data_IF_910770335132
#
_entry.id   IF_910770335132
#
_cell.length_a   1.000
_cell.length_b   1.000
_cell.length_c   1.000
_cell.angle_alpha   90.00
_cell.angle_beta   90.00
_cell.angle_gamma   90.00
#
_symmetry.space_group_name_H-M   'P 1'
#
loop_
_entity.id
_entity.type
_entity.pdbx_description
1 polymer ?
#
# COMPACT_ATOMS: atom_id res chain seq x y z
N UNK A 1 -3.26 6.21 25.68
CA UNK A 1 -3.36 6.45 24.07
C UNK A 1 -2.60 5.19 23.06
N UNK A 2 -3.61 4.92 22.62
CA UNK A 2 -3.15 3.77 21.91
C UNK A 2 -2.38 3.55 20.71
N UNK A 3 -1.22 2.98 20.86
CA UNK A 3 0.00 3.41 20.25
C UNK A 3 0.54 2.09 18.88
N UNK A 4 -0.72 1.71 18.85
CA UNK A 4 -1.21 0.48 17.52
C UNK A 4 -2.30 1.21 16.57
N UNK A 5 -2.88 1.99 16.60
CA UNK A 5 -3.88 2.54 16.03
C UNK A 5 -3.58 2.98 14.31
N UNK A 6 -3.70 2.11 13.21
CA UNK A 6 -3.79 2.12 11.48
C UNK A 6 -5.08 2.98 11.23
N UNK A 7 -4.42 4.19 10.61
CA UNK A 7 -5.28 4.52 10.15
C UNK A 7 -5.27 4.14 8.11
N UNK A 8 -6.44 3.60 7.66
CA UNK A 8 -6.04 3.27 6.16
C UNK A 8 -6.70 4.37 5.16
N UNK A 9 -6.26 4.77 3.96
CA UNK A 9 -6.76 5.80 3.15
C UNK A 9 -7.26 4.67 2.12
N UNK A 10 -8.18 4.80 1.67
CA UNK A 10 -8.87 4.33 0.71
C UNK A 10 -9.47 4.64 -0.59
N UNK A 11 -9.80 4.05 -1.63
CA UNK A 11 -11.04 4.41 -2.46
C UNK A 11 -12.11 3.34 -2.32
N UNK A 12 -12.87 3.74 -1.98
CA UNK A 12 -13.92 2.69 -1.74
C UNK A 12 -15.25 2.73 -2.99
N UNK A 13 -14.49 3.73 -4.26
CA UNK A 13 -15.33 3.93 -5.45
C UNK A 13 -14.65 2.95 -6.46
N UNK A 14 -13.68 2.86 -6.62
CA UNK A 14 -13.05 1.75 -7.69
C UNK A 14 -12.90 0.40 -7.53
N UNK A 15 -12.04 -0.17 -6.46
CA UNK A 15 -11.80 -1.85 -6.42
C UNK A 15 -12.02 -1.73 -5.18
N UNK A 16 -12.76 -3.16 -5.26
CA UNK A 16 -13.25 -4.37 -3.69
C UNK A 16 -11.57 -4.30 -3.04
N UNK A 17 -10.78 -4.42 -3.47
CA UNK A 17 -9.32 -4.32 -2.80
C UNK A 17 -9.18 -3.70 -1.64
N UNK A 18 -9.75 -2.13 -1.75
CA UNK A 18 -9.50 -1.45 -0.69
C UNK A 18 -10.76 -2.04 0.82
N UNK A 19 -11.60 -2.39 0.37
CA UNK A 19 -12.94 -2.74 1.49
C UNK A 19 -12.12 -4.15 1.97
N UNK A 20 -11.42 -5.14 1.35
CA UNK A 20 -11.25 -6.08 1.76
C UNK A 20 -10.05 -6.01 2.93
N UNK A 21 -8.85 -5.01 2.22
CA UNK A 21 -7.84 -4.44 2.92
C UNK A 21 -8.29 -3.92 4.29
N UNK A 22 -9.68 -2.99 4.09
CA UNK A 22 -9.44 -2.81 5.62
C UNK A 22 -10.41 -3.60 6.68
N UNK A 23 -10.83 -4.65 6.21
CA UNK A 23 -12.12 -5.64 6.98
C UNK A 23 -10.96 -6.79 7.35
N UNK A 24 -9.43 -6.89 7.03
CA UNK A 24 -8.49 -7.56 6.86
C UNK A 24 -7.59 -6.89 8.41
N UNK A 25 -7.70 -6.01 8.62
CA UNK A 25 -7.06 -4.78 9.62
C UNK A 25 -8.07 -4.83 10.46
N UNK A 26 -9.47 -4.77 10.93
CA UNK A 26 -10.39 -4.71 11.72
C UNK A 26 -10.14 -5.95 12.25
N UNK A 27 -10.36 -6.92 11.50
CA UNK A 27 -10.02 -8.54 12.17
C UNK A 27 -8.83 -8.66 12.90
N UNK A 28 -7.78 -7.72 12.81
CA UNK A 28 -6.67 -7.69 13.42
C UNK A 28 -6.18 -6.91 14.63
N UNK A 29 -7.89 -6.31 14.87
CA UNK A 29 -8.16 -5.57 15.76
C UNK A 29 -6.82 -3.95 15.86
N UNK A 30 -6.38 -3.45 14.98
CA UNK A 30 -5.66 -2.53 14.33
C UNK A 30 -6.17 -1.07 13.58
N UNK A 31 -7.38 -1.32 13.07
CA UNK A 31 -7.75 -0.67 12.36
C UNK A 31 -8.80 0.43 13.18
N UNK A 32 -8.22 1.31 12.81
CA UNK A 32 -9.13 2.96 14.07
C UNK A 32 -10.06 3.78 12.94
N UNK A 33 -9.19 4.26 12.08
CA UNK A 33 -10.30 5.10 10.97
C UNK A 33 -9.77 4.49 9.42
N UNK A 34 -11.01 4.48 8.81
CA UNK A 34 -10.71 4.53 7.21
C UNK A 34 -11.11 5.83 6.51
N UNK A 35 -10.32 6.44 6.52
CA UNK A 35 -9.97 7.89 5.20
C UNK A 35 -10.40 7.67 3.78
N UNK A 36 -11.36 8.10 3.05
CA UNK A 36 -11.70 7.72 2.07
C UNK A 36 -11.23 9.20 0.88
N UNK A 37 -10.25 8.64 -0.29
CA UNK A 37 -9.73 9.68 -0.97
C UNK A 37 -10.11 9.06 -2.07
N UNK A 38 -10.83 9.33 -3.03
CA UNK A 38 -11.99 10.56 -2.82
C UNK A 38 -12.97 9.95 -1.87
N UNK A 39 -13.84 10.59 -1.57
CA UNK A 39 -15.05 10.26 -0.72
C UNK A 39 -15.95 10.05 -1.29
N UNK A 40 -16.74 8.91 -1.25
CA UNK A 40 -17.34 7.71 -2.09
C UNK A 40 -18.54 8.73 -2.25
N UNK A 41 -18.74 8.65 -3.83
CA UNK A 41 -19.72 9.31 -4.14
C UNK A 41 -21.07 8.02 -5.01
N UNK A 42 -20.33 7.04 -5.93
CA UNK A 42 -20.82 5.58 -6.10
C UNK A 42 -21.88 5.40 -5.29
N UNK A 43 -23.16 4.17 -5.37
CA UNK A 43 -23.66 3.37 -4.91
C UNK A 43 -23.07 2.16 -4.61
N UNK A 44 -21.77 1.39 -5.19
CA UNK A 44 -21.22 0.67 -4.48
C UNK A 44 -20.38 1.89 -3.87
N UNK A 45 -20.07 2.49 -3.92
CA UNK A 45 -18.49 2.79 -2.29
C UNK A 45 -19.49 3.29 -1.28
N UNK A 46 -20.46 3.74 -1.31
CA UNK A 46 -21.89 4.43 -0.34
C UNK A 46 -22.13 2.92 0.38
N UNK A 47 -22.23 1.86 -0.45
CA UNK A 47 -22.51 0.80 0.65
C UNK A 47 -21.14 -0.15 0.92
N UNK A 48 -20.43 0.05 0.55
CA UNK A 48 -18.96 -0.41 0.94
C UNK A 48 -18.97 0.55 2.34
N UNK A 49 -19.05 1.77 2.01
CA UNK A 49 -18.75 2.59 3.90
C UNK A 49 -19.27 1.94 4.25
N UNK A 50 -21.08 1.86 4.08
CA UNK A 50 -21.98 1.72 5.43
C UNK A 50 -21.66 0.21 5.83
N UNK A 51 -21.04 -0.66 4.96
CA UNK A 51 -20.78 -1.81 5.85
C UNK A 51 -19.56 -1.52 6.69
N UNK A 52 -18.23 -1.13 6.26
CA UNK A 52 -17.93 -0.69 6.93
C UNK A 52 -18.15 0.16 8.62
N UNK A 53 -18.79 1.13 8.69
CA UNK A 53 -20.11 1.30 9.55
C UNK A 53 -20.61 0.59 11.04
N UNK A 54 -20.75 -0.53 9.73
CA UNK A 54 -21.74 -1.51 10.49
C UNK A 54 -20.79 -2.00 11.25
N UNK A 55 -19.59 -2.62 10.87
CA UNK A 55 -18.58 -3.23 11.65
C UNK A 55 -18.19 -2.30 12.63
N UNK A 56 -18.50 -0.99 13.40
CA UNK A 56 -18.02 -0.26 13.96
C UNK A 56 -16.94 0.75 13.38
N UNK A 57 -16.29 0.65 12.26
CA UNK A 57 -15.27 1.53 11.87
C UNK A 57 -16.41 3.19 11.40
N UNK A 58 -15.12 4.13 11.94
CA UNK A 58 -15.45 5.49 11.43
C UNK A 58 -14.74 5.33 10.03
N UNK A 59 -15.68 6.09 9.57
CA UNK A 59 -15.30 6.44 7.58
C UNK A 59 -15.33 7.80 7.42
N UNK A 60 -14.11 8.12 7.17
CA UNK A 60 -13.78 10.24 7.39
C UNK A 60 -13.43 10.19 5.74
N UNK A 61 -14.08 11.46 5.44
CA UNK A 61 -13.02 12.12 4.17
C UNK A 61 -12.06 12.75 4.52
N UNK A 62 -11.69 13.07 5.61
CA UNK A 62 -10.05 14.17 5.94
C UNK A 62 -9.39 13.21 7.07
N UNK A 63 -8.03 13.21 7.01
CA UNK A 63 -6.79 12.82 8.03
C UNK A 63 -7.53 12.99 9.79
N UNK A 64 -7.43 11.91 10.29
CA UNK A 64 -7.47 12.83 11.87
C UNK A 64 -6.62 13.68 12.49
N UNK A 65 -6.74 14.20 13.25
CA UNK A 65 -5.58 14.99 13.77
C UNK A 65 -4.55 14.37 14.40
N UNK A 66 -4.24 13.26 14.76
CA UNK A 66 -3.18 12.24 14.93
C UNK A 66 -3.42 10.88 13.83
N UNK A 67 -1.99 10.69 13.45
CA UNK A 67 -2.19 9.49 12.26
C UNK A 67 -0.49 9.43 12.35
N UNK A 68 -0.51 8.11 13.59
CA UNK A 68 1.17 8.10 13.76
C UNK A 68 1.23 6.94 12.69
N UNK A 69 0.66 5.83 12.50
CA UNK A 69 0.76 4.65 11.23
C UNK A 69 -0.30 4.65 10.03
N UNK A 70 0.05 5.12 9.01
CA UNK A 70 -1.24 5.77 7.77
C UNK A 70 -0.84 4.04 6.84
N UNK A 71 -1.46 3.36 6.30
CA UNK A 71 -1.54 2.53 4.95
C UNK A 71 -2.57 3.15 4.02
N UNK A 72 -2.24 3.17 3.44
CA UNK A 72 -2.63 3.85 1.70
C UNK A 72 -2.58 2.30 0.21
N UNK A 73 -4.28 2.64 0.68
CA UNK A 73 -4.55 1.87 -1.16
C UNK A 73 -4.66 2.55 -2.35
N UNK A 74 -4.88 4.10 -1.96
CA UNK A 74 -5.27 4.83 -2.64
C UNK A 74 -4.08 6.18 -3.33
N UNK A 75 -4.53 7.30 -3.96
CA UNK A 75 -3.72 8.29 -4.12
C UNK A 75 -3.08 8.88 -2.79
N UNK A 76 -2.21 9.69 -3.15
CA UNK A 76 -1.19 9.67 -1.71
C UNK A 76 -1.47 11.53 -1.74
N UNK A 77 -2.81 12.05 -2.19
CA UNK A 77 -3.33 13.01 -1.67
C UNK A 77 -3.61 13.87 -0.73
N UNK A 78 -3.98 12.92 0.54
CA UNK A 78 -3.93 12.98 1.81
C UNK A 78 -3.28 13.25 3.02
N UNK A 79 -2.00 11.99 1.67
CA UNK A 79 -0.89 12.21 3.10
C UNK A 79 0.21 13.03 2.86
N UNK A 80 0.54 13.89 1.11
CA UNK A 80 0.72 15.16 0.85
C UNK A 80 0.28 16.59 1.93
N UNK A 81 -0.91 16.63 1.73
CA UNK A 81 -1.56 17.52 2.64
C UNK A 81 -1.18 17.66 3.83
N UNK A 82 -1.34 16.20 4.69
CA UNK A 82 -1.12 16.00 5.78
C UNK A 82 -0.03 16.39 6.58
N UNK A 83 1.07 15.97 5.76
CA UNK A 83 2.72 15.89 6.25
C UNK A 83 3.42 17.42 6.47
N UNK A 84 2.69 18.38 5.22
CA UNK A 84 2.79 19.63 5.90
C UNK A 84 2.41 20.43 7.18
N UNK A 85 1.50 19.98 7.94
CA UNK A 85 1.50 19.91 9.35
C UNK A 85 1.54 19.06 10.05
N UNK A 86 2.01 17.80 9.88
CA UNK A 86 2.19 16.77 11.00
C UNK A 86 2.87 15.71 10.57
N UNK A 87 3.70 15.00 11.56
CA UNK A 87 4.36 14.12 10.91
C UNK A 87 3.54 12.57 10.96
N UNK A 88 4.10 11.98 10.03
CA UNK A 88 3.52 10.03 10.54
C UNK A 88 5.04 9.74 10.78
N UNK A 89 4.86 8.68 11.46
CA UNK A 89 6.50 7.65 12.05
C UNK A 89 5.93 6.27 11.24
N UNK A 90 5.45 5.74 10.34
CA UNK A 90 5.57 4.95 9.28
C UNK A 90 3.99 5.04 8.11
N UNK A 91 4.52 5.22 6.91
CA UNK A 91 4.11 5.33 6.35
C UNK A 91 4.09 3.84 4.82
N UNK A 92 2.88 3.21 4.91
CA UNK A 92 3.22 2.08 4.03
C UNK A 92 2.01 2.04 2.84
N UNK A 93 2.43 2.04 1.84
CA UNK A 93 2.15 2.27 0.48
C UNK A 93 2.21 1.12 -0.29
N UNK A 94 0.64 1.07 -0.75
CA UNK A 94 0.64 -0.18 -2.43
C UNK A 94 0.81 0.83 -3.46
N UNK A 95 1.71 0.42 -4.46
CA UNK A 95 1.81 1.33 -5.30
C UNK A 95 3.38 1.42 -5.95
N UNK A 96 3.49 2.28 -6.75
CA UNK A 96 5.15 2.40 -7.42
C UNK A 96 5.55 0.79 -8.28
N UNK A 97 6.59 0.70 -8.17
CA UNK A 97 7.44 -0.75 -9.41
C UNK A 97 8.97 -0.49 -8.92
N UNK A 98 8.99 -1.11 -8.83
CA UNK A 98 10.74 -1.63 -8.38
C UNK A 98 11.11 -1.86 -9.83
N UNK A 99 12.39 -1.70 -10.58
CA UNK A 99 12.84 -2.27 -11.68
C UNK A 99 13.39 -3.28 -11.83
N UNK A 100 14.07 -3.73 -13.03
CA UNK A 100 14.17 -5.02 -12.83
C UNK A 100 15.95 -5.13 -12.31
N UNK A 101 16.65 -3.62 -12.30
CA UNK A 101 17.84 -3.77 -12.36
C UNK A 101 17.89 -3.70 -9.99
N UNK A 102 16.73 -3.96 -9.84
CA UNK A 102 16.93 -4.21 -8.42
C UNK A 102 15.97 -5.96 -7.64
N UNK A 103 15.28 -5.83 -8.33
CA UNK A 103 14.75 -6.96 -8.46
C UNK A 103 15.11 -8.55 -8.87
N UNK A 104 15.55 -9.55 -8.15
CA UNK A 104 16.37 -10.79 -8.85
C UNK A 104 15.76 -11.55 -9.79
N UNK A 105 16.33 -11.80 -10.59
CA UNK A 105 16.12 -12.36 -12.02
C UNK A 105 14.78 -13.37 -11.57
N UNK A 106 15.02 -14.47 -10.96
CA UNK A 106 14.38 -15.21 -10.35
C UNK A 106 13.17 -14.99 -9.66
N UNK A 107 13.10 -13.58 -9.37
CA UNK A 107 12.40 -13.07 -8.47
C UNK A 107 11.07 -12.44 -9.33
N UNK A 108 11.56 -11.93 -10.87
CA UNK A 108 10.72 -11.13 -11.65
C UNK A 108 9.62 -11.56 -12.04
N UNK A 109 8.59 -10.83 -12.49
CA UNK A 109 7.25 -11.43 -12.02
C UNK A 109 7.50 -11.77 -14.15
N UNK A 110 6.86 -12.69 -15.03
CA UNK A 110 6.90 -12.64 -16.19
C UNK A 110 6.53 -11.51 -16.99
N UNK A 111 5.39 -11.03 -16.24
CA UNK A 111 5.24 -9.79 -17.27
C UNK A 111 5.57 -8.55 -16.90
N UNK A 112 6.47 -7.96 -15.92
CA UNK A 112 7.66 -7.34 -15.94
C UNK A 112 8.70 -7.46 -16.09
N UNK A 113 9.16 -8.71 -16.61
CA UNK A 113 10.40 -9.58 -17.16
C UNK A 113 11.43 -8.15 -17.51
N UNK A 114 12.43 -7.68 -17.50
CA UNK A 114 13.07 -7.06 -18.53
C UNK A 114 12.31 -5.22 -18.34
N UNK A 115 11.42 -5.01 -18.00
CA UNK A 115 10.79 -3.80 -17.84
C UNK A 115 11.73 -2.76 -16.20
N UNK A 116 12.10 -2.20 -16.93
CA UNK A 116 12.86 -1.05 -15.86
C UNK A 116 11.52 -0.20 -15.38
N UNK A 117 10.49 0.37 -16.05
CA UNK A 117 9.00 1.17 -15.36
C UNK A 117 8.27 0.58 -16.02
N UNK A 118 7.24 0.46 -15.03
CA UNK A 118 5.64 0.25 -15.34
C UNK A 118 4.68 1.30 -14.34
N UNK A 119 3.89 1.53 -15.65
CA UNK A 119 2.73 2.76 -15.26
C UNK A 119 1.70 2.26 -13.60
N UNK A 120 1.97 2.64 -12.72
CA UNK A 120 1.72 2.65 -11.34
C UNK A 120 -0.20 3.16 -11.37
N UNK A 121 -1.48 2.90 -10.54
CA UNK A 121 -2.42 3.69 -10.61
C UNK A 121 -2.59 4.16 -9.72
N UNK A 122 -2.43 4.04 -8.42
CA UNK A 122 -2.32 4.75 -7.28
C UNK A 122 -1.32 6.19 -7.03
N UNK A 123 -0.15 5.71 -7.60
CA UNK A 123 0.83 6.95 -7.26
C UNK A 123 0.25 8.22 -9.23
N UNK A 124 0.11 7.17 -10.43
CA UNK A 124 -0.48 8.35 -11.83
C UNK A 124 -2.24 9.02 -10.96
N UNK A 125 -3.08 8.71 -10.24
CA UNK A 125 -3.99 9.76 -9.82
C UNK A 125 -3.48 11.03 -9.52
N UNK A 126 -2.51 11.17 -8.12
CA UNK A 126 -1.79 12.55 -7.61
C UNK A 126 -0.26 12.48 -8.03
N UNK A 127 -0.05 12.85 -9.15
CA UNK A 127 1.24 12.68 -9.40
C UNK A 127 2.14 13.67 -8.80
N UNK A 128 2.09 14.94 -8.11
CA UNK A 128 2.47 15.89 -7.53
C UNK A 128 2.32 15.75 -6.14
N UNK A 129 1.54 15.05 -5.39
CA UNK A 129 1.74 14.31 -4.07
C UNK A 129 2.52 13.33 -3.80
N UNK A 130 2.51 12.01 -4.88
CA UNK A 130 3.11 11.15 -4.97
C UNK A 130 4.65 11.67 -4.64
N UNK A 131 4.79 12.89 -5.60
CA UNK A 131 6.54 12.97 -6.10
C UNK A 131 6.65 14.31 -4.71
N UNK A 132 5.85 14.69 -3.71
CA UNK A 132 6.02 15.31 -2.94
C UNK A 132 6.01 14.32 -1.43
N UNK A 133 5.25 13.15 -1.76
CA UNK A 133 5.34 12.19 -0.19
C UNK A 133 6.95 11.42 -0.42
N UNK A 134 7.54 11.18 -1.72
CA UNK A 134 8.73 10.58 -1.51
C UNK A 134 9.55 11.53 -2.11
N UNK A 135 9.63 12.84 -1.46
CA UNK A 135 10.99 13.82 -1.10
C UNK A 135 10.59 14.42 -0.05
N UNK A 136 9.62 13.80 1.10
CA UNK A 136 9.58 14.35 2.69
C UNK A 136 10.90 13.15 3.20
N UNK A 137 10.71 14.93 4.31
CA UNK A 137 11.97 14.60 4.90
C UNK A 137 11.51 13.45 5.95
N UNK A 138 12.96 13.08 7.24
CA UNK A 138 12.34 12.20 7.73
C UNK A 138 11.43 12.33 8.95
N UNK A 139 11.60 13.94 9.42
CA UNK A 139 10.92 14.62 10.42
C UNK A 139 9.40 14.55 9.94
N UNK A 140 8.80 15.05 8.52
CA UNK A 140 7.93 14.78 7.74
C UNK A 140 6.81 13.65 7.78
N UNK A 141 7.86 12.30 7.43
CA UNK A 141 7.62 10.88 7.51
C UNK A 141 8.85 9.87 7.99
N UNK A 142 8.55 9.44 9.54
CA UNK A 142 9.47 8.68 9.78
C UNK A 142 9.77 7.39 8.69
N UNK A 143 9.43 6.41 8.36
CA UNK A 143 9.73 5.41 7.66
C UNK A 143 8.48 5.21 6.46
N UNK A 144 9.28 5.20 5.39
CA UNK A 144 8.19 4.76 4.35
C UNK A 144 8.79 3.62 3.77
N UNK A 145 7.53 2.80 3.25
CA UNK A 145 7.47 1.53 3.05
C UNK A 145 6.69 1.22 1.71
N UNK A 146 7.13 0.81 0.46
CA UNK A 146 6.66 0.26 -0.38
C UNK A 146 6.38 -0.90 -0.85
N UNK A 147 5.00 -1.28 -1.15
CA UNK A 147 4.74 -3.02 -1.59
C UNK A 147 4.23 -2.46 -3.00
N UNK A 148 4.98 -2.65 -4.24
CA UNK A 148 4.76 -2.31 -5.51
C UNK A 148 3.94 -3.54 -6.59
N UNK A 149 3.79 -3.46 -7.47
CA UNK A 149 3.38 -4.22 -8.43
C UNK A 149 4.32 -5.63 -8.74
N UNK A 150 5.50 -5.38 -8.75
CA UNK A 150 7.02 -6.40 -8.27
C UNK A 150 5.89 -7.77 -7.60
N UNK A 151 5.57 -7.57 -6.72
CA UNK A 151 4.99 -8.47 -5.68
C UNK A 151 3.43 -8.45 -5.70
N UNK A 152 2.73 -7.22 -5.56
CA UNK A 152 1.05 -7.51 -5.23
C UNK A 152 0.45 -8.30 -6.87
N UNK A 153 1.29 -8.27 -7.77
CA UNK A 153 1.00 -9.10 -8.91
C UNK A 153 1.32 -10.56 -9.04
N UNK A 154 2.00 -10.50 -8.05
CA UNK A 154 2.47 -12.20 -8.07
C UNK A 154 1.17 -13.45 -7.70
N UNK A 155 0.74 -14.32 -8.31
CA UNK A 155 0.38 -15.30 -8.12
C UNK A 155 0.43 -15.71 -6.21
N UNK A 156 1.42 -15.62 -6.08
CA UNK A 156 2.30 -16.48 -4.87
C UNK A 156 0.77 -15.64 -3.51
N UNK A 157 0.77 -14.17 -3.93
CA UNK A 157 -0.62 -13.98 -2.77
C UNK A 157 -1.25 -14.68 -2.57
N UNK A 158 -2.15 -15.56 -3.66
CA UNK A 158 -3.44 -16.66 -3.08
C UNK A 158 -2.99 -17.54 -2.58
N UNK A 159 -1.33 -18.00 -2.16
CA UNK A 159 -0.91 -18.98 -1.43
C UNK A 159 -0.74 -18.70 -0.10
N UNK A 160 -0.85 -17.85 0.13
CA UNK A 160 -0.04 -17.21 1.35
C UNK A 160 -0.62 -17.22 2.86
N UNK A 161 -2.11 -17.61 2.78
CA UNK A 161 -3.18 -18.44 4.04
C UNK A 161 -3.67 -16.94 3.98
N UNK A 162 -3.69 -15.70 3.67
CA UNK A 162 -4.19 -14.38 3.89
C UNK A 162 -5.75 -14.71 3.99
N UNK A 163 -5.75 -15.01 2.01
CA UNK A 163 -7.14 -15.35 1.57
C UNK A 163 -8.50 -16.71 1.85
N UNK A 164 -7.85 -17.42 2.70
CA UNK A 164 -8.10 -18.63 3.00
C UNK A 164 -9.08 -18.36 4.28
N UNK A 165 -9.37 -16.98 4.75
CA UNK A 165 -10.50 -16.76 6.02
C UNK A 165 -11.49 -16.93 5.06
N UNK A 166 -12.77 -17.45 5.60
CA UNK A 166 -14.13 -17.43 5.69
C UNK A 166 -14.64 -16.20 5.11
N UNK A 167 -14.02 -15.24 6.38
CA UNK A 167 -14.20 -13.87 6.24
C UNK A 167 -13.81 -12.90 4.88
N UNK A 168 -12.66 -13.35 4.32
CA UNK A 168 -12.84 -12.75 3.03
C UNK A 168 -13.08 -13.11 1.53
N UNK A 169 -13.72 -14.15 1.84
CA UNK A 169 -14.88 -15.22 1.00
C UNK A 169 -15.93 -14.79 0.92
N UNK A 170 -16.68 -14.24 2.55
CA UNK A 170 -17.44 -13.79 2.39
C UNK A 170 -17.76 -12.17 1.41
N UNK A 171 -16.93 -11.49 1.92
CA UNK A 171 -16.86 -10.20 1.17
C UNK A 171 -17.03 -10.11 -0.34
N UNK A 172 -15.87 -11.38 -1.10
CA UNK A 172 -16.19 -11.59 -2.00
C UNK A 172 -17.45 -12.02 -2.72
N UNK A 173 -17.81 -12.80 -2.09
CA UNK A 173 -19.33 -13.38 -2.42
C UNK A 173 -20.13 -12.28 -2.50
N UNK A 174 -20.35 -11.67 -1.12
CA UNK A 174 -21.53 -10.31 -1.10
C UNK A 174 -21.07 -9.18 -2.08
N UNK A 175 -20.08 -8.87 -2.84
CA UNK A 175 -19.56 -7.92 -3.71
C UNK A 175 -19.31 -8.53 -5.31
N UNK A 176 -19.58 -9.89 -5.12
CA UNK A 176 -19.66 -10.75 -6.55
C UNK A 176 -18.62 -10.93 -7.39
N UNK A 177 -17.28 -10.68 -6.36
CA UNK A 177 -15.91 -10.49 -6.82
C UNK A 177 -15.71 -12.02 -7.87
N UNK A 178 -15.46 -11.94 -9.01
CA UNK A 178 -14.36 -13.16 -9.58
C UNK A 178 -13.57 -13.38 -9.50
N UNK A 179 -12.54 -11.93 -9.30
CA UNK A 179 -11.37 -12.06 -9.26
C UNK A 179 -10.35 -12.44 -8.47
N UNK A 180 -10.34 -13.41 -7.69
CA UNK A 180 -9.26 -13.42 -6.18
C UNK A 180 -7.59 -12.64 -6.53
N UNK A 181 -7.59 -11.70 -7.81
CA UNK A 181 -6.16 -11.65 -7.76
C UNK A 181 -6.23 -9.81 -7.34
N UNK A 182 -7.53 -9.29 -7.09
CA UNK A 182 -7.94 -7.94 -6.39
C UNK A 182 -7.62 -8.27 -4.70
N UNK A 183 -6.17 -7.70 -4.74
CA UNK A 183 -5.83 -8.36 -3.51
C UNK A 183 -4.41 -7.58 -2.98
N UNK A 184 -3.99 -6.84 -3.81
CA UNK A 184 -3.40 -5.84 -3.79
C UNK A 184 -2.80 -4.84 -2.20
N UNK A 185 -3.79 -4.26 -1.76
CA UNK A 185 -4.22 -3.29 -0.99
C UNK A 185 -3.93 -4.22 0.43
N UNK A 186 -4.51 -5.34 0.66
CA UNK A 186 -4.03 -6.35 1.44
C UNK A 186 -2.84 -7.08 1.49
N UNK A 187 -2.43 -7.73 0.62
CA UNK A 187 -1.05 -7.25 0.92
C UNK A 187 -0.14 -6.39 1.67
N UNK A 188 -0.01 -5.23 0.95
CA UNK A 188 0.36 -4.08 1.67
C UNK A 188 -0.21 -3.72 2.84
N UNK A 189 -1.11 -4.23 3.10
CA UNK A 189 -1.74 -4.18 4.72
C UNK A 189 -1.11 -5.52 5.92
N UNK A 190 -0.46 -6.58 5.02
CA UNK A 190 -0.15 -7.25 5.58
C UNK A 190 1.52 -7.41 6.10
N UNK A 191 2.02 -6.64 4.96
CA UNK A 191 3.61 -6.51 4.89
C UNK A 191 3.66 -5.56 6.38
N UNK A 192 2.60 -4.29 6.11
CA UNK A 192 2.87 -3.13 6.62
C UNK A 192 2.77 -3.23 8.28
N UNK A 193 1.89 -4.19 8.67
CA UNK A 193 1.84 -4.92 9.83
C UNK A 193 3.13 -5.48 10.54
N UNK A 194 4.07 -5.87 9.52
CA UNK A 194 5.63 -6.39 10.00
C UNK A 194 6.02 -5.30 10.32
N UNK A 195 6.19 -4.19 9.68
CA UNK A 195 6.49 -3.12 10.67
C UNK A 195 6.34 -1.93 11.62
N UNK A 196 4.61 -2.64 12.07
CA UNK A 196 4.20 -2.00 12.93
C UNK A 196 4.21 -2.32 14.10
N UNK A 197 3.47 -3.38 14.03
CA UNK A 197 4.05 -4.79 15.50
C UNK A 197 4.92 -5.79 15.23
N UNK A 198 5.71 -6.06 14.06
CA UNK A 198 6.53 -6.98 14.03
C UNK A 198 6.04 -8.23 13.57
N UNK A 199 4.73 -8.22 13.29
CA UNK A 199 4.08 -9.32 12.53
C UNK A 199 5.46 -10.53 11.67
N UNK A 200 5.01 -11.45 10.96
CA UNK A 200 5.76 -12.29 9.88
C UNK A 200 5.34 -11.05 9.06
N UNK A 201 6.41 -11.35 7.72
CA UNK A 201 6.48 -11.09 6.55
C UNK A 201 6.71 -11.84 5.67
N UNK A 202 6.16 -11.55 4.65
CA UNK A 202 5.72 -12.16 3.42
C UNK A 202 7.18 -12.16 2.19
N UNK A 203 7.86 -10.66 1.98
CA UNK A 203 8.38 -10.06 1.25
C UNK A 203 9.99 -9.62 1.56
N UNK A 204 10.46 -10.02 0.73
CA UNK A 204 12.11 -9.35 1.09
C UNK A 204 12.44 -7.94 0.56
N UNK A 205 13.43 -7.04 1.67
CA UNK A 205 12.96 -5.60 1.43
C UNK A 205 14.73 -5.13 0.78
N UNK A 206 14.64 -3.99 -0.08
CA UNK A 206 15.79 -3.57 -0.23
C UNK A 206 15.78 -1.98 0.06
N UNK A 207 16.56 -1.41 0.28
CA UNK A 207 16.64 -0.10 0.14
C UNK A 207 17.22 0.45 -0.58
N UNK A 208 15.66 1.85 -1.50
CA UNK A 208 15.70 1.95 -2.67
C UNK A 208 15.90 3.49 -2.75
N UNK A 209 16.44 4.18 -3.93
CA UNK A 209 16.12 5.43 -3.74
C UNK A 209 15.08 5.93 -5.11
N UNK A 210 13.94 6.69 -5.12
CA UNK A 210 13.38 6.79 -6.02
C UNK A 210 13.68 7.65 -6.75
N UNK A 211 13.86 7.51 -7.74
CA UNK A 211 14.53 8.49 -9.29
C UNK A 211 15.86 8.03 -9.38
N UNK A 212 16.43 7.69 -8.32
CA UNK A 212 18.16 7.59 -8.28
C UNK A 212 18.61 6.73 -10.18
N UNK A 213 18.92 8.09 -10.55
CA UNK A 213 19.79 7.39 -11.90
C UNK A 213 21.00 7.23 -11.78
N UNK A 214 22.18 7.02 -10.56
CA UNK A 214 23.28 7.23 -10.64
C UNK A 214 23.15 5.10 -10.15
N UNK A 215 21.94 4.60 -9.40
CA UNK A 215 21.80 3.58 -9.23
C UNK A 215 21.31 2.62 -9.74
N UNK A 216 20.93 1.58 -9.91
CA UNK A 216 20.81 0.81 -10.94
C UNK A 216 18.83 0.32 -10.66
N UNK A 217 18.31 1.05 -10.37
CA UNK A 217 16.80 0.96 -10.15
C UNK A 217 16.20 2.13 -10.75
N UNK A 218 15.03 1.87 -11.26
CA UNK A 218 14.09 2.75 -12.03
C UNK A 218 12.98 2.21 -11.48
N UNK A 219 12.08 3.17 -10.90
CA UNK A 219 10.85 3.17 -10.14
C UNK A 219 10.07 3.54 -11.31
N UNK A 220 8.30 3.53 -10.54
CA UNK A 220 6.93 3.34 -11.56
C UNK A 220 7.90 4.86 -12.21
N UNK A 221 7.02 4.70 -13.56
CA UNK A 221 7.25 6.04 -14.39
C UNK A 221 5.34 7.22 -13.84
N UNK A 222 6.20 7.63 -12.97
CA UNK A 222 5.03 8.87 -12.84
C UNK A 222 5.96 10.21 -13.77
N UNK A 223 5.25 11.10 -13.89
CA UNK A 223 5.79 12.31 -14.03
C UNK A 223 6.43 13.01 -13.20
N UNK A 224 7.82 13.23 -13.29
CA UNK A 224 8.23 14.20 -12.51
C UNK A 224 8.31 15.84 -12.40
N UNK A 225 7.73 16.31 -11.48
CA UNK A 225 8.06 17.92 -11.45
C UNK A 225 9.38 18.02 -11.94
N UNK A 226 9.88 18.67 -13.02
CA UNK A 226 11.03 19.36 -12.86
C UNK A 226 11.79 20.04 -12.26
N UNK A 227 11.24 21.12 -10.96
CA UNK A 227 11.75 21.67 -10.33
C UNK A 227 11.84 21.39 -9.16
N UNK A 228 12.14 20.64 -8.16
CA UNK A 228 12.32 20.56 -6.88
C UNK A 228 13.70 20.53 -6.62
N UNK A 229 14.23 21.18 -5.95
CA UNK A 229 15.30 21.20 -4.81
C UNK A 229 15.66 20.33 -4.14
N UNK A 230 14.70 19.65 -3.74
CA UNK A 230 14.90 18.65 -2.56
C UNK A 230 14.73 17.46 -3.27
N UNK A 231 15.83 16.90 -2.73
CA UNK A 231 16.22 15.42 -3.26
C UNK A 231 15.06 14.45 -2.82
N UNK A 232 15.33 13.26 -3.54
CA UNK A 232 14.02 11.69 -2.72
C UNK A 232 15.36 11.20 -1.92
N UNK A 233 14.48 10.73 -0.65
CA UNK A 233 14.78 9.90 0.24
C UNK A 233 15.11 8.51 -0.16
N UNK A 234 15.66 7.86 0.18
CA UNK A 234 15.56 6.27 0.67
C UNK A 234 14.39 5.99 1.43
N UNK A 235 13.88 5.08 0.52
CA UNK A 235 13.04 4.19 1.33
C UNK A 235 12.83 2.80 0.84
N UNK A 236 12.24 2.20 2.37
CA UNK A 236 12.11 0.12 1.55
C UNK A 236 11.02 -0.21 0.57
N UNK A 237 11.55 -0.58 0.18
CA UNK A 237 10.95 -1.68 -1.42
C UNK A 237 10.18 -3.23 -1.05
N UNK A 238 9.51 -3.81 -0.96
CA UNK A 238 9.35 -4.89 -1.28
C UNK A 238 9.94 -5.60 -2.93
N UNK A 239 10.77 -6.28 -2.76
CA UNK A 239 11.51 -7.05 -4.16
C UNK A 239 10.96 -8.06 -4.33
N UNK A 240 11.10 -8.79 -3.88
CA UNK A 240 10.50 -10.33 -4.11
C UNK A 240 9.62 -10.88 -2.91
N UNK A 241 9.23 -12.21 -2.77
CA UNK A 241 8.91 -13.02 -1.27
C UNK A 241 10.07 -13.69 -0.84
N UNK A 242 10.41 -13.64 0.23
CA UNK A 242 10.83 -14.56 1.23
C UNK A 242 10.86 -16.16 0.63
N UNK A 243 12.06 -16.51 0.46
CA UNK A 243 11.82 -18.09 -0.01
C UNK A 243 11.49 -18.91 1.35
N UNK A 244 10.34 -19.88 1.31
CA UNK A 244 10.17 -20.65 1.94
C UNK A 244 11.40 -21.44 2.15
N UNK A 245 12.02 -21.90 3.23
CA UNK A 245 12.83 -22.82 3.48
C UNK A 245 12.15 -24.17 3.70
N UNK A 246 12.38 -24.72 2.70
CA UNK A 246 11.97 -26.16 2.43
C UNK A 246 12.90 -27.00 3.91
N UNK A 247 11.80 -26.93 5.04
CA UNK A 247 12.36 -27.91 5.70
C UNK A 247 12.50 -29.36 4.88
N UNK A 248 13.53 -29.67 4.86
CA UNK A 248 13.44 -31.02 4.22
C UNK A 248 13.16 -32.16 5.42
N UNK A 249 11.81 -32.63 5.36
CA UNK A 249 11.57 -33.84 5.71
C UNK A 249 11.97 -34.99 5.44
#
# INVERSE_FOLDING_TARGET
MYENDIIYIADLDQDIDDIVAAHYLYKKNVLRYVVCDPYPQTKEGLDRKDYLEKLGISVLSTMPPFANTVFVGGALTLVAQYIKIRPINLLVMNGGFVGCNIVKPEQELKKFKGKETVRTYNFNCDVEATDQVLRSTEQQIGQIVLVGKNVCHDSRNTRIGIWNSEECSAIFNQYHVKDSKRQHDMLACHEGLSFALGSERFCEYEKVHPFNTGLNGKYTKWGSTKNSDTPYREILAAVGYVEEKRTEK
#
